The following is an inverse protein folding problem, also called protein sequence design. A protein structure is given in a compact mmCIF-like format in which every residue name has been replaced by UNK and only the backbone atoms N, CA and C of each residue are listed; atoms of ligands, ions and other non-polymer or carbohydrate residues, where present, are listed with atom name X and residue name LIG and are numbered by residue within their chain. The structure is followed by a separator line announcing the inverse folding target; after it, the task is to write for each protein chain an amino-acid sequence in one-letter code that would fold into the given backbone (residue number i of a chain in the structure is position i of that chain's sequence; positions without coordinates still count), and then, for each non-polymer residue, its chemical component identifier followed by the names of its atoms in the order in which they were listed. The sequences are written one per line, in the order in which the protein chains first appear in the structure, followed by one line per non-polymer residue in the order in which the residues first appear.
data_IF_619320225535
#
_entry.id   IF_619320225535
#
_cell.length_a   1.000
_cell.length_b   1.000
_cell.length_c   1.000
_cell.angle_alpha   90.00
_cell.angle_beta   90.00
_cell.angle_gamma   90.00
#
_symmetry.space_group_name_H-M   'P 1'
#
loop_
_entity.id
_entity.type
_entity.pdbx_description
1 polymer ?
#
# COMPACT_ATOMS: atom_id res chain seq x y z
N UNK A 1 37.48 12.61 19.68
CA UNK A 1 37.10 11.04 18.64
C UNK A 1 36.35 10.14 19.55
N UNK A 2 34.82 10.87 20.26
CA UNK A 2 34.37 9.85 21.00
C UNK A 2 32.39 10.03 20.85
N UNK A 3 32.16 11.50 20.54
CA UNK A 3 30.84 11.43 20.31
C UNK A 3 30.23 10.91 19.14
N UNK A 4 30.84 10.69 17.82
CA UNK A 4 30.29 9.89 16.53
C UNK A 4 29.59 8.61 16.70
N UNK A 5 30.27 8.04 18.19
CA UNK A 5 29.88 6.17 18.22
C UNK A 5 28.64 6.45 18.95
N UNK A 6 28.22 7.10 19.74
CA UNK A 6 27.40 7.28 20.76
C UNK A 6 25.90 7.53 20.27
N UNK A 7 25.95 8.69 19.10
CA UNK A 7 24.79 8.64 17.83
C UNK A 7 24.03 7.56 17.21
N UNK A 8 24.88 6.36 16.88
CA UNK A 8 24.45 5.36 16.18
C UNK A 8 23.65 4.32 16.95
N UNK A 9 24.10 4.38 18.11
CA UNK A 9 23.93 3.04 19.17
C UNK A 9 22.13 3.53 19.41
N UNK A 10 21.65 4.72 19.56
CA UNK A 10 20.44 4.54 19.61
C UNK A 10 19.14 4.68 18.45
N UNK A 11 19.64 4.07 17.01
CA UNK A 11 18.93 3.97 15.85
C UNK A 11 18.32 2.13 16.04
N UNK A 12 18.71 1.54 16.42
CA UNK A 12 18.48 0.24 16.90
C UNK A 12 17.17 -0.11 17.68
N UNK A 13 16.68 0.53 17.67
CA UNK A 13 14.92 0.51 18.33
C UNK A 13 14.31 -1.11 17.11
N UNK A 14 14.73 -2.00 18.13
CA UNK A 14 14.08 -3.39 17.43
C UNK A 14 12.61 -2.82 16.40
N UNK A 15 12.75 -3.33 15.48
CA UNK A 15 11.80 -2.94 14.71
C UNK A 15 10.51 -4.24 15.31
N UNK A 16 9.78 -3.48 16.50
CA UNK A 16 8.46 -4.73 17.00
C UNK A 16 7.45 -5.11 16.09
N UNK A 17 7.86 -4.84 14.29
CA UNK A 17 6.63 -4.93 13.21
C UNK A 17 5.98 -4.26 13.59
N UNK A 18 5.06 -4.27 12.52
CA UNK A 18 3.83 -3.65 12.55
C UNK A 18 2.51 -3.95 13.33
N UNK A 19 2.21 -3.09 14.62
CA UNK A 19 1.39 -3.33 15.51
C UNK A 19 -0.53 -4.00 14.86
N UNK A 20 -0.11 -3.96 13.64
CA UNK A 20 -1.99 -4.22 12.57
C UNK A 20 -1.34 -5.40 11.76
N UNK A 21 -2.80 -5.97 11.43
CA UNK A 21 -2.73 -6.45 10.58
C UNK A 21 -3.32 -5.52 9.73
N UNK A 22 -1.95 -6.14 8.08
CA UNK A 22 -2.41 -5.00 6.73
C UNK A 22 -4.04 -5.92 6.34
N UNK A 23 -4.83 -5.05 5.69
CA UNK A 23 -5.75 -5.70 4.79
C UNK A 23 -5.57 -5.10 3.49
N UNK A 24 -5.03 -5.87 2.49
CA UNK A 24 -4.56 -5.40 1.19
C UNK A 24 -5.60 -6.48 0.22
N UNK A 25 -6.77 -6.48 0.14
CA UNK A 25 -7.63 -7.16 -0.41
C UNK A 25 -8.28 -6.59 -1.77
N UNK A 26 -8.57 -5.26 -1.27
CA UNK A 26 -9.20 -4.10 -2.42
C UNK A 26 -8.57 -2.87 -2.17
N UNK A 27 -8.47 -1.94 -3.78
CA UNK A 27 -8.44 -0.99 -3.35
C UNK A 27 -9.14 0.27 -2.30
N UNK A 28 -10.51 -0.37 -1.65
CA UNK A 28 -11.03 0.34 -0.42
C UNK A 28 -10.07 -0.02 0.91
N UNK A 29 -9.48 -1.54 0.86
CA UNK A 29 -9.33 -2.10 2.30
C UNK A 29 -8.11 -1.80 2.23
N UNK A 30 -6.83 -1.34 1.37
CA UNK A 30 -5.71 -0.67 0.87
C UNK A 30 -5.39 0.95 1.36
N UNK A 31 -6.85 1.28 1.00
CA UNK A 31 -6.99 2.81 1.37
C UNK A 31 -7.04 3.11 3.00
N UNK A 32 -7.88 2.26 3.43
CA UNK A 32 -8.19 2.09 5.68
C UNK A 32 -6.53 1.82 6.09
N UNK A 33 -6.27 0.70 5.55
CA UNK A 33 -4.80 0.21 5.68
C UNK A 33 -3.61 1.40 5.62
N UNK A 34 -3.97 2.19 5.22
CA UNK A 34 -2.85 3.52 4.14
C UNK A 34 -3.00 4.53 5.43
N UNK A 35 -4.40 4.67 5.99
CA UNK A 35 -5.22 5.65 6.42
C UNK A 35 -4.62 5.46 8.07
N UNK A 36 -5.11 3.78 8.13
CA UNK A 36 -3.82 3.61 9.48
C UNK A 36 -2.56 3.55 9.97
N UNK A 37 -2.08 3.51 9.11
CA UNK A 37 -0.39 3.39 8.75
C UNK A 37 -0.23 5.20 9.47
N UNK A 38 -0.84 6.21 8.95
CA UNK A 38 -0.65 7.61 8.96
C UNK A 38 -1.06 7.43 10.53
N UNK A 39 -1.86 7.35 10.94
CA UNK A 39 -2.50 7.49 12.43
C UNK A 39 -1.65 7.03 13.52
N UNK A 40 -1.15 5.85 13.49
CA UNK A 40 -0.18 4.91 14.23
C UNK A 40 1.16 5.50 13.67
N UNK A 41 1.96 6.10 12.93
CA UNK A 41 2.66 7.43 12.69
C UNK A 41 2.85 8.36 13.46
N UNK A 42 1.85 8.74 13.55
CA UNK A 42 0.84 10.37 14.07
C UNK A 42 0.95 9.67 15.73
N UNK A 43 0.62 8.62 16.30
CA UNK A 43 0.83 8.43 17.47
C UNK A 43 2.32 8.07 17.72
N UNK A 44 2.97 8.21 17.23
CA UNK A 44 4.79 7.56 17.54
C UNK A 44 5.02 6.04 18.11
N UNK A 45 3.82 4.99 17.19
CA UNK A 45 3.73 3.68 17.49
C UNK A 45 4.42 2.96 16.72
N UNK A 46 4.62 3.62 15.53
CA UNK A 46 5.36 3.17 14.64
C UNK A 46 7.12 4.20 14.35
N UNK A 47 7.93 3.76 14.25
CA UNK A 47 9.11 4.51 13.52
C UNK A 47 9.19 5.29 12.38
N UNK A 48 9.95 6.31 11.93
CA UNK A 48 10.17 7.02 10.68
C UNK A 48 10.59 5.84 9.80
N UNK A 49 10.98 5.20 9.92
CA UNK A 49 11.90 4.25 9.09
C UNK A 49 10.71 3.06 8.43
N UNK A 50 10.12 2.36 9.23
CA UNK A 50 8.97 1.44 9.36
C UNK A 50 7.83 2.49 8.56
N UNK A 51 7.46 3.70 8.33
CA UNK A 51 6.39 4.90 8.14
C UNK A 51 6.84 4.76 6.83
N UNK A 52 7.96 5.03 6.27
CA UNK A 52 8.43 5.53 4.57
C UNK A 52 8.63 4.19 4.14
N UNK A 53 9.02 2.90 4.64
CA UNK A 53 8.84 1.56 4.13
C UNK A 53 7.31 1.07 3.45
N UNK A 54 6.47 1.12 4.46
CA UNK A 54 5.11 0.78 4.37
C UNK A 54 4.43 1.59 3.74
N UNK A 55 5.09 2.94 3.23
CA UNK A 55 4.01 4.05 2.72
C UNK A 55 4.37 3.99 1.08
N UNK A 56 5.68 3.64 1.00
CA UNK A 56 6.20 3.38 -0.70
C UNK A 56 5.74 1.84 -0.40
N UNK A 57 5.76 0.53 -0.05
CA UNK A 57 5.25 -0.70 -0.23
C UNK A 57 3.57 -0.52 -0.95
N UNK A 58 3.04 0.32 -0.02
CA UNK A 58 1.21 0.48 -0.45
C UNK A 58 1.19 1.21 -1.04
N UNK A 59 2.22 2.28 -1.85
CA UNK A 59 1.76 3.19 -2.96
C UNK A 59 1.89 2.20 -4.30
N UNK A 60 2.43 1.64 -4.06
CA UNK A 60 3.07 0.62 -5.22
C UNK A 60 1.95 -0.21 -5.38
N UNK A 61 1.68 -1.28 -4.30
CA UNK A 61 0.71 -2.46 -4.55
C UNK A 61 -0.81 -1.30 -4.76
N UNK A 62 -1.18 -0.19 -4.64
CA UNK A 62 -2.16 0.59 -5.08
C UNK A 62 -2.19 0.63 -6.20
N UNK A 63 -1.15 1.09 -6.66
CA UNK A 63 -0.95 1.32 -7.71
C UNK A 63 -1.30 -0.08 -9.25
N UNK A 64 -0.69 -1.15 -8.41
CA UNK A 64 -0.82 -2.56 -9.32
C UNK A 64 -2.25 -3.10 -8.64
N UNK A 65 -3.12 -2.81 -7.97
CA UNK A 65 -4.59 -2.98 -7.62
C UNK A 65 -5.59 -2.29 -8.97
N UNK A 66 -4.76 -1.03 -9.34
CA UNK A 66 -5.79 -0.09 -10.08
C UNK A 66 -5.53 -0.51 -11.59
N UNK A 67 -4.65 -0.66 -12.22
CA UNK A 67 -3.80 -1.56 -13.55
C UNK A 67 -4.66 -2.92 -13.29
N UNK A 68 -4.73 -3.94 -12.54
CA UNK A 68 -5.56 -4.94 -12.45
C UNK A 68 -6.88 -4.55 -12.70
N UNK A 69 -7.79 -3.79 -12.03
CA UNK A 69 -8.83 -3.43 -12.41
C UNK A 69 -9.50 -2.17 -13.80
N UNK A 70 -8.19 -1.30 -14.16
CA UNK A 70 -8.39 -1.18 -15.37
C UNK A 70 -8.81 -2.80 -16.70
N UNK A 71 -7.54 -3.66 -16.47
CA UNK A 71 -7.47 -4.62 -17.45
C UNK A 71 -9.12 -5.22 -17.30
N UNK A 72 -9.49 -5.44 -16.03
CA UNK A 72 -10.92 -5.81 -16.19
C UNK A 72 -11.65 -5.57 -16.12
N UNK A 73 -11.51 -4.08 -16.68
CA UNK A 73 -13.21 -2.63 -16.84
C UNK A 73 -12.69 -3.12 -18.74
N UNK A 74 -11.50 -3.29 -19.38
CA UNK A 74 -11.17 -3.38 -20.62
C UNK A 74 -12.10 -4.81 -20.98
N UNK A 75 -11.09 -5.51 -20.29
CA UNK A 75 -11.93 -6.90 -21.19
C UNK A 75 -13.75 -7.00 -20.96
N UNK A 76 -14.15 -6.32 -19.75
CA UNK A 76 -15.57 -6.72 -20.03
C UNK A 76 -16.52 -5.63 -21.16
N UNK A 77 -15.72 -4.64 -21.29
CA UNK A 77 -15.89 -3.57 -22.57
C UNK A 77 -16.36 -4.31 -23.77
N UNK A 78 -15.17 -4.90 -23.62
CA UNK A 78 -14.68 -5.74 -25.06
C UNK A 78 -15.96 -6.84 -25.61
N UNK A 79 -15.66 -7.42 -24.23
CA UNK A 79 -17.14 -8.85 -24.30
C UNK A 79 -18.49 -8.00 -25.18
N UNK A 80 -19.17 -6.73 -24.01
CA UNK A 80 -19.69 -6.25 -24.50
C UNK A 80 -19.97 -6.03 -26.15
N UNK A 81 -19.03 -5.10 -26.44
CA UNK A 81 -18.71 -4.81 -27.60
C UNK A 81 -19.20 -5.95 -28.58
N UNK A 82 -18.58 -6.79 -28.58
CA UNK A 82 -18.48 -8.16 -29.38
C UNK A 82 -19.90 -8.79 -29.70
N UNK A 83 -20.68 -8.21 -28.25
CA UNK A 83 -22.14 -9.22 -28.00
C UNK A 83 -22.82 -8.47 -28.97
N UNK A 84 -22.78 -6.83 -28.68
CA UNK A 84 -23.47 -5.68 -29.39
C UNK A 84 -23.14 -6.09 -31.26
N UNK A 85 -21.73 -5.79 -31.66
CA UNK A 85 -22.03 -6.49 -32.87
C UNK A 85 -22.05 -7.88 -33.60
N UNK A 86 -22.67 -8.90 -32.50
CA UNK A 86 -23.13 -9.96 -33.00
C UNK A 86 -24.74 -10.19 -32.85
N UNK A 87 -25.27 -9.08 -32.10
CA UNK A 87 -26.71 -8.98 -32.11
C UNK A 87 -27.16 -7.96 -33.08
N UNK A 88 -25.99 -7.21 -34.19
CA UNK A 88 -26.47 -6.58 -34.92
C UNK A 88 -26.65 -7.06 -36.32
N UNK A 89 -26.35 -8.53 -36.69
CA UNK A 89 -26.18 -9.00 -38.04
C UNK A 89 -27.62 -10.22 -37.70
#
# INVERSE_FOLDING_TARGET
MSDSVLTEQNNRKQSRGVPFALRLRSVASTRQTFARVLREYARGTISQDEYRQLVWGLSQYLGALRLEKESEIEDRLQEIEERLNRGDR
#
